data_IF_544180992718
#
_entry.id   IF_544180992718
#
_cell.length_a   1.000
_cell.length_b   1.000
_cell.length_c   1.000
_cell.angle_alpha   90.00
_cell.angle_beta   90.00
_cell.angle_gamma   90.00
#
_symmetry.space_group_name_H-M   'P 1'
#
loop_
_entity.id
_entity.type
_entity.pdbx_description
1 polymer ?
#
# COMPACT_ATOMS: atom_id res chain seq x y z
N UNK A 1 31.24 5.40 -10.50
CA UNK A 1 30.94 5.82 -9.16
C UNK A 1 29.57 4.89 -9.10
N UNK A 2 29.40 3.81 -8.45
CA UNK A 2 27.93 3.11 -8.40
C UNK A 2 27.37 4.06 -7.56
N UNK A 3 26.00 4.41 -7.99
CA UNK A 3 25.31 5.19 -6.61
C UNK A 3 24.62 4.04 -6.23
N UNK A 4 24.96 4.36 -4.65
CA UNK A 4 24.12 3.23 -4.07
C UNK A 4 23.00 3.89 -4.10
N UNK A 5 21.63 2.88 -3.92
CA UNK A 5 20.58 3.08 -3.83
C UNK A 5 20.31 3.70 -2.74
N UNK A 6 19.52 4.98 -2.60
CA UNK A 6 19.00 5.19 -0.97
C UNK A 6 18.58 3.84 -0.35
N UNK A 7 18.97 4.15 1.21
CA UNK A 7 18.32 2.88 1.92
C UNK A 7 17.19 3.44 2.35
N UNK A 8 15.48 3.48 1.55
CA UNK A 8 14.58 3.47 2.05
C UNK A 8 13.57 2.54 3.16
N UNK A 9 14.20 1.80 3.80
CA UNK A 9 13.96 1.12 4.69
C UNK A 9 14.27 1.13 5.84
N UNK A 10 15.84 1.67 6.24
CA UNK A 10 16.56 1.53 7.65
C UNK A 10 15.32 2.58 8.30
N UNK A 11 15.09 3.41 7.88
CA UNK A 11 14.27 4.37 9.32
C UNK A 11 12.85 3.11 9.44
N UNK A 12 12.24 2.93 8.52
CA UNK A 12 11.27 1.87 9.11
C UNK A 12 11.38 0.97 9.92
N UNK A 13 12.38 0.20 9.50
CA UNK A 13 13.16 -0.61 10.73
C UNK A 13 13.44 -0.22 11.92
N UNK A 14 14.31 0.25 12.14
CA UNK A 14 14.46 1.48 13.25
C UNK A 14 13.38 1.80 13.98
N UNK A 15 11.86 2.43 13.70
CA UNK A 15 11.13 3.08 14.14
C UNK A 15 10.56 2.18 15.15
N UNK A 16 9.95 2.92 16.34
CA UNK A 16 9.72 2.30 17.37
C UNK A 16 8.30 2.33 17.96
N UNK A 17 7.70 3.02 16.79
CA UNK A 17 6.22 3.74 17.10
C UNK A 17 5.58 4.24 15.65
N UNK A 18 3.83 3.87 15.77
CA UNK A 18 3.34 4.46 13.98
C UNK A 18 3.21 5.28 13.49
N UNK A 19 3.93 6.58 14.70
CA UNK A 19 4.14 8.47 14.01
C UNK A 19 5.73 7.79 13.11
N UNK A 20 6.51 7.22 13.98
CA UNK A 20 7.80 7.46 13.43
C UNK A 20 8.08 6.31 12.23
N UNK A 21 7.34 5.43 11.86
CA UNK A 21 6.92 4.57 10.53
C UNK A 21 6.17 5.48 9.76
N UNK A 22 5.39 6.33 9.86
CA UNK A 22 4.55 7.34 9.08
C UNK A 22 5.77 8.38 8.70
N UNK A 23 6.48 9.35 9.34
CA UNK A 23 7.37 9.84 9.51
C UNK A 23 8.67 9.20 8.15
N UNK A 24 9.04 7.85 8.32
CA UNK A 24 9.99 7.50 7.92
C UNK A 24 9.67 7.06 6.49
N UNK A 25 7.85 6.49 6.12
CA UNK A 25 7.10 6.18 5.18
C UNK A 25 7.65 7.75 4.24
N UNK A 26 7.30 8.74 4.69
CA UNK A 26 6.92 9.77 4.27
C UNK A 26 8.14 10.45 3.06
N UNK A 27 9.39 10.22 4.11
CA UNK A 27 10.95 10.30 3.89
C UNK A 27 11.37 9.02 2.27
N UNK A 28 10.67 8.22 2.55
CA UNK A 28 11.16 6.81 1.41
C UNK A 28 10.32 7.05 0.35
N UNK A 29 8.70 7.54 0.49
CA UNK A 29 7.81 8.14 -0.74
C UNK A 29 8.72 9.07 -1.47
N UNK A 30 9.14 10.57 -0.78
CA UNK A 30 9.60 11.68 -1.22
C UNK A 30 11.31 11.07 -1.94
N UNK A 31 11.80 10.08 -1.29
CA UNK A 31 13.22 10.14 -1.78
C UNK A 31 12.61 9.03 -3.10
N UNK A 32 11.55 8.39 -3.66
CA UNK A 32 11.09 8.20 -5.18
C UNK A 32 10.63 8.81 -5.37
N UNK A 33 10.69 10.29 -5.08
CA UNK A 33 9.73 11.27 -5.72
C UNK A 33 8.51 11.29 -5.75
N UNK A 34 7.63 10.88 -4.63
CA UNK A 34 6.67 10.96 -4.48
C UNK A 34 5.77 12.31 -3.46
N UNK A 35 4.81 12.62 -3.53
CA UNK A 35 4.39 13.88 -2.49
C UNK A 35 3.58 12.84 -1.61
N UNK A 36 2.78 12.23 -1.94
CA UNK A 36 1.70 11.33 -1.15
C UNK A 36 2.03 9.53 -0.74
N UNK A 37 1.82 9.23 0.09
CA UNK A 37 1.48 7.63 0.35
C UNK A 37 0.18 7.13 1.01
N UNK A 38 -0.07 6.15 0.72
CA UNK A 38 -1.29 5.42 1.57
C UNK A 38 -0.55 3.83 1.57
N UNK A 39 -1.01 3.82 3.02
CA UNK A 39 -0.73 2.40 3.27
C UNK A 39 -1.67 1.97 4.01
N UNK A 40 -2.97 0.55 3.51
CA UNK A 40 -3.80 -0.03 4.20
C UNK A 40 -3.47 -1.35 4.35
N UNK A 41 -3.58 -2.15 4.87
CA UNK A 41 -3.86 -3.65 4.79
C UNK A 41 -5.15 -3.89 6.14
N UNK A 42 -5.67 -5.48 5.93
CA UNK A 42 -6.89 -6.00 6.15
C UNK A 42 -5.72 -7.40 6.70
N UNK A 43 -6.17 -7.92 7.86
CA UNK A 43 -6.14 -9.15 8.36
C UNK A 43 -7.37 -9.75 9.03
N UNK A 44 -7.52 -11.09 8.52
CA UNK A 44 -9.07 -12.03 8.71
C UNK A 44 -8.46 -12.42 10.59
N UNK A 45 -7.87 -12.02 10.96
CA UNK A 45 -7.58 -12.51 12.08
C UNK A 45 -8.78 -12.89 13.04
N UNK A 46 -10.23 -12.69 12.79
CA UNK A 46 -11.38 -13.15 12.96
C UNK A 46 -12.40 -13.20 12.01
N UNK A 47 -13.37 -14.25 11.65
CA UNK A 47 -13.87 -14.42 10.86
C UNK A 47 -15.17 -13.06 10.84
N UNK A 48 -15.60 -12.59 12.23
CA UNK A 48 -16.54 -12.27 12.58
C UNK A 48 -16.11 -10.50 12.36
N UNK A 49 -14.89 -10.13 12.66
CA UNK A 49 -14.32 -8.37 12.52
C UNK A 49 -12.87 -8.74 12.20
N UNK A 50 -12.52 -8.57 10.78
CA UNK A 50 -11.98 -7.90 10.38
C UNK A 50 -11.36 -6.60 10.65
N UNK A 51 -10.21 -7.06 10.79
CA UNK A 51 -9.02 -5.34 11.59
C UNK A 51 -8.78 -4.66 10.49
N UNK A 52 -8.82 -3.66 10.13
CA UNK A 52 -8.34 -2.41 8.75
C UNK A 52 -7.32 -1.74 9.39
N UNK A 53 -6.15 -1.66 9.05
CA UNK A 53 -5.64 -0.57 9.92
C UNK A 53 -4.85 0.25 8.02
N UNK A 54 -4.74 1.85 8.80
CA UNK A 54 -4.53 2.81 7.40
C UNK A 54 -3.62 3.51 8.18
N UNK A 55 -2.24 3.50 7.31
CA UNK A 55 -1.55 4.43 7.26
C UNK A 55 -1.43 5.52 5.98
N UNK A 56 -1.76 6.75 6.42
CA UNK A 56 -1.85 7.45 5.49
C UNK A 56 -1.23 8.99 5.21
N UNK A 57 -0.36 9.15 4.62
CA UNK A 57 -0.04 10.51 4.37
C UNK A 57 -0.87 11.24 3.08
N UNK A 58 -1.93 10.57 2.54
CA UNK A 58 -2.95 11.67 1.65
C UNK A 58 -3.40 12.65 2.69
N UNK A 59 -3.89 13.97 1.72
CA UNK A 59 -4.25 14.96 2.44
C UNK A 59 -5.77 14.42 2.76
N UNK A 60 -5.65 15.52 4.16
CA UNK A 60 -6.68 14.80 4.65
C UNK A 60 -8.41 15.15 4.40
N UNK A 61 -8.41 15.95 4.24
CA UNK A 61 -9.59 16.45 2.97
C UNK A 61 -10.09 15.74 1.95
N UNK A 62 -8.85 14.99 1.19
CA UNK A 62 -9.15 14.09 0.29
C UNK A 62 -9.92 12.83 1.10
N UNK A 63 -9.14 12.20 2.31
CA UNK A 63 -9.04 11.25 3.19
C UNK A 63 -10.78 11.42 3.56
N UNK A 64 -11.41 12.69 4.40
CA UNK A 64 -12.37 12.57 4.30
C UNK A 64 -13.57 12.77 3.33
N UNK A 65 -13.40 13.20 2.62
CA UNK A 65 -13.94 13.42 0.80
C UNK A 65 -14.36 11.66 0.81
N UNK A 66 -12.92 11.15 -0.05
CA UNK A 66 -13.45 9.74 -0.16
C UNK A 66 -14.22 8.72 0.95
N UNK A 67 -14.08 8.78 2.16
CA UNK A 67 -15.14 7.79 2.75
C UNK A 67 -16.64 8.57 2.83
N UNK A 68 -16.51 10.07 2.88
CA UNK A 68 -18.03 10.80 2.09
C UNK A 68 -18.81 9.67 1.82
N UNK A 69 -18.31 10.43 0.13
CA UNK A 69 -18.60 9.50 -0.93
C UNK A 69 -18.57 7.66 -0.83
N UNK A 70 -17.93 6.89 -0.16
CA UNK A 70 -18.27 5.55 0.11
C UNK A 70 -17.14 4.99 -1.60
N UNK A 71 -16.36 5.95 -1.63
CA UNK A 71 -15.07 5.23 -2.50
C UNK A 71 -15.00 3.79 -2.73
N UNK A 72 -14.40 3.42 -1.29
CA UNK A 72 -13.78 2.61 -1.25
C UNK A 72 -14.68 1.17 -2.04
N UNK A 73 -16.25 1.04 -1.95
CA UNK A 73 -16.67 0.25 -2.61
C UNK A 73 -16.73 0.11 -3.97
N UNK A 74 -16.32 1.41 -4.93
CA UNK A 74 -15.83 0.98 -6.16
C UNK A 74 -14.65 1.46 -6.50
N UNK A 75 -13.32 1.78 -6.01
CA UNK A 75 -12.20 1.79 -6.01
C UNK A 75 -11.19 0.86 -7.00
N UNK A 76 -10.99 1.14 -7.79
CA UNK A 76 -10.20 0.27 -8.81
C UNK A 76 -8.89 -0.21 -8.21
N UNK A 77 -8.20 0.43 -7.58
CA UNK A 77 -6.79 0.31 -6.68
C UNK A 77 -7.31 -0.74 -5.84
N UNK A 78 -8.42 -0.98 -5.17
CA UNK A 78 -8.18 -2.17 -3.99
C UNK A 78 -8.61 -3.02 -4.85
N UNK A 79 -9.47 -3.30 -5.61
CA UNK A 79 -10.11 -4.98 -6.35
C UNK A 79 -8.78 -5.52 -7.25
N UNK A 80 -8.00 -4.52 -7.80
CA UNK A 80 -6.72 -5.45 -8.56
C UNK A 80 -5.69 -5.03 -7.48
N UNK A 81 -5.69 -4.67 -6.59
CA UNK A 81 -4.41 -4.90 -5.13
C UNK A 81 -5.18 -6.35 -4.82
N UNK A 82 -6.02 -6.68 -4.50
CA UNK A 82 -6.31 -8.12 -3.91
C UNK A 82 -6.38 -9.00 -5.04
N UNK A 83 -6.35 -8.78 -6.27
CA UNK A 83 -5.93 -9.95 -6.74
C UNK A 83 -4.57 -10.14 -8.14
N UNK A 84 -4.03 -9.22 -7.83
CA UNK A 84 -2.60 -8.91 -8.09
C UNK A 84 -1.45 -8.56 -6.93
N UNK A 85 -0.20 -9.47 -7.26
CA UNK A 85 0.56 -9.71 -6.92
C UNK A 85 2.23 -8.35 -7.36
N UNK A 86 2.11 -8.06 -8.44
CA UNK A 86 2.98 -7.13 -9.37
C UNK A 86 2.14 -5.52 -9.10
N UNK A 87 3.21 -4.55 -8.81
CA UNK A 87 2.57 -3.00 -8.78
C UNK A 87 1.99 -2.89 -10.34
N UNK A 88 1.28 -1.85 -10.04
CA UNK A 88 0.49 -1.40 -11.16
C UNK A 88 0.00 0.15 -11.45
N UNK A 89 0.18 0.98 -12.33
CA UNK A 89 0.37 2.24 -12.86
C UNK A 89 -1.63 2.67 -12.56
N UNK A 90 -1.92 3.09 -11.92
CA UNK A 90 -3.04 3.99 -12.21
C UNK A 90 -3.69 4.32 -13.47
N UNK A 91 -2.88 5.06 -14.50
CA UNK A 91 -3.26 5.07 -15.87
C UNK A 91 -3.62 3.23 -16.48
N UNK A 92 -3.21 2.66 -15.73
CA UNK A 92 -3.96 1.13 -16.28
C UNK A 92 -4.90 0.93 -15.94
N UNK A 93 -5.82 1.72 -15.23
CA UNK A 93 -6.78 0.99 -14.66
C UNK A 93 -8.17 1.55 -15.18
N UNK A 94 -9.25 0.60 -15.14
CA UNK A 94 -10.11 1.03 -16.11
C UNK A 94 -10.72 2.11 -15.51
N UNK A 95 -11.38 2.71 -16.04
CA UNK A 95 -12.02 4.00 -15.43
C UNK A 95 -13.20 4.66 -15.84
N UNK A 96 -13.91 3.43 -17.15
CA UNK A 96 -15.51 3.39 -17.67
C UNK A 96 -16.68 3.60 -17.39
N UNK A 97 -16.34 3.62 -16.00
CA UNK A 97 -17.53 3.76 -15.02
C UNK A 97 -17.72 4.89 -14.50
N UNK A 98 -18.68 5.85 -14.75
CA UNK A 98 -18.59 7.53 -14.47
C UNK A 98 -18.51 7.57 -13.23
N UNK A 99 -18.52 6.68 -12.22
CA UNK A 99 -18.15 7.20 -10.73
C UNK A 99 -16.64 6.81 -10.32
N UNK A 100 -16.24 6.25 -11.10
CA UNK A 100 -14.51 5.96 -11.47
C UNK A 100 -13.87 6.93 -11.75
N UNK A 101 -14.01 7.31 -12.97
CA UNK A 101 -13.47 8.55 -13.53
C UNK A 101 -13.74 9.81 -12.61
N UNK A 102 -14.95 9.72 -11.99
CA UNK A 102 -15.55 11.40 -11.14
C UNK A 102 -14.34 11.04 -10.20
N UNK A 103 -13.85 10.08 -9.00
CA UNK A 103 -13.44 9.21 -7.88
C UNK A 103 -11.74 9.84 -8.73
N UNK A 104 -11.08 9.71 -9.85
CA UNK A 104 -9.84 9.73 -9.99
C UNK A 104 -9.51 11.86 -10.70
N UNK A 105 -10.69 12.22 -10.55
CA UNK A 105 -10.75 13.61 -11.04
C UNK A 105 -10.62 14.66 -10.39
N UNK A 106 -11.46 13.74 -8.95
CA UNK A 106 -11.39 14.14 -7.42
C UNK A 106 -10.34 14.31 -7.18
N UNK A 107 -9.38 13.02 -7.31
CA UNK A 107 -8.11 12.28 -6.17
C UNK A 107 -7.17 13.76 -6.75
N UNK A 108 -7.16 14.08 -8.14
CA UNK A 108 -6.21 15.16 -9.24
C UNK A 108 -6.48 16.26 -8.22
N UNK A 109 -7.72 16.80 -8.29
CA UNK A 109 -7.88 18.25 -7.46
C UNK A 109 -7.01 18.45 -5.97
N UNK A 110 -7.01 17.14 -5.93
CA UNK A 110 -5.83 17.02 -4.17
C UNK A 110 -4.70 16.69 -3.93
N UNK A 111 -4.27 16.86 -5.48
CA UNK A 111 -2.62 16.16 -5.87
C UNK A 111 -2.58 14.80 -5.78
N UNK A 112 -3.08 13.96 -5.90
CA UNK A 112 -3.34 12.68 -6.39
C UNK A 112 -3.24 11.83 -7.87
N UNK A 113 -2.86 12.52 -8.94
CA UNK A 113 -3.31 12.76 -10.11
C UNK A 113 -2.39 11.27 -10.59
N UNK A 114 -0.79 11.19 -10.84
CA UNK A 114 -0.58 10.00 -11.25
C UNK A 114 0.21 9.48 -9.96
N UNK A 115 -0.06 7.92 -9.95
CA UNK A 115 0.24 7.11 -9.04
C UNK A 115 0.81 5.91 -9.22
N UNK A 116 0.80 5.27 -8.56
CA UNK A 116 0.69 3.10 -8.91
C UNK A 116 0.79 2.68 -7.43
N UNK A 117 0.23 1.26 -7.26
CA UNK A 117 -0.25 0.51 -6.17
C UNK A 117 0.89 -0.87 -6.20
N UNK A 118 1.55 -0.79 -4.83
CA UNK A 118 2.11 -1.85 -4.65
C UNK A 118 1.03 -2.53 -3.83
N UNK A 119 0.69 -4.10 -4.40
CA UNK A 119 0.32 -5.25 -3.64
C UNK A 119 0.96 -5.98 -2.61
N UNK A 120 0.57 -6.45 -1.60
CA UNK A 120 0.95 -6.83 -0.62
C UNK A 120 -0.22 -8.05 -0.18
N UNK A 121 0.66 -9.47 0.44
CA UNK A 121 -0.13 -10.79 0.90
C UNK A 121 0.50 -10.90 1.80
N UNK A 122 -0.03 -11.30 2.58
CA UNK A 122 0.86 -12.24 3.86
C UNK A 122 0.06 -13.12 3.78
N UNK A 123 0.48 -14.29 5.17
CA UNK A 123 -0.13 -15.14 5.67
C UNK A 123 -1.80 -15.42 6.16
N UNK A 124 -2.20 -16.39 6.07
CA UNK A 124 -3.54 -16.64 6.99
C UNK A 124 -4.85 -15.59 6.09
N UNK A 125 -4.79 -15.23 4.85
CA UNK A 125 -5.50 -14.16 4.08
C UNK A 125 -5.08 -13.04 4.15
N UNK A 126 -4.48 -12.38 4.57
CA UNK A 126 -3.52 -11.06 4.97
C UNK A 126 -3.55 -10.26 3.52
N UNK A 127 -4.10 -9.47 3.66
CA UNK A 127 -3.99 -8.45 1.93
C UNK A 127 -3.89 -6.63 2.01
N UNK A 128 -2.75 -6.06 1.50
CA UNK A 128 -2.85 -4.76 1.72
C UNK A 128 -2.41 -3.98 0.40
N UNK A 129 -2.30 -2.79 0.28
CA UNK A 129 -1.83 -2.05 -0.71
C UNK A 129 -1.24 -1.11 -0.26
N UNK A 130 0.25 -0.14 -0.75
CA UNK A 130 1.24 0.43 -1.13
C UNK A 130 0.62 1.12 -1.66
N UNK A 131 0.16 2.70 -1.74
CA UNK A 131 0.09 3.29 -3.05
C UNK A 131 0.94 4.74 -2.91
N UNK A 132 1.47 4.85 -3.68
CA UNK A 132 2.32 6.21 -3.88
C UNK A 132 1.38 7.05 -4.79
N UNK A 133 1.57 8.61 -4.68
CA UNK A 133 0.93 9.37 -5.43
C UNK A 133 1.56 10.79 -5.77
N UNK A 134 1.67 11.48 -6.71
CA UNK A 134 1.80 12.53 -6.76
C UNK A 134 1.02 13.65 -7.79
N UNK A 135 1.23 15.24 -7.91
CA UNK A 135 0.12 16.22 -8.83
C UNK A 135 1.11 15.80 -10.14
N UNK A 136 2.46 16.28 -10.16
CA UNK A 136 3.25 15.93 -11.39
C UNK A 136 4.90 15.62 -11.13
N UNK A 137 5.30 14.94 -11.90
CA UNK A 137 5.27 14.56 -13.19
C UNK A 137 4.37 13.31 -13.55
N UNK A 138 4.25 12.99 -14.62
CA UNK A 138 3.26 11.14 -14.72
C UNK A 138 4.49 10.50 -14.47
N UNK A 139 4.65 9.24 -14.37
CA UNK A 139 5.52 7.84 -14.30
C UNK A 139 6.24 7.78 -15.50
N UNK A 140 7.54 7.41 -15.25
CA UNK A 140 8.48 7.19 -16.16
C UNK A 140 7.85 6.24 -17.07
N UNK A 141 7.87 6.72 -18.70
CA UNK A 141 7.60 5.58 -19.70
C UNK A 141 8.75 5.19 -20.12
N UNK A 142 10.26 4.84 -19.36
CA UNK A 142 11.35 4.00 -20.01
C UNK A 142 10.66 2.86 -18.94
N UNK A 143 10.83 1.87 -19.67
CA UNK A 143 10.85 0.35 -18.86
C UNK A 143 11.60 0.70 -17.65
N UNK A 144 12.99 0.47 -18.28
CA UNK A 144 14.04 0.40 -16.60
C UNK A 144 13.94 1.16 -15.81
N UNK A 145 13.36 2.70 -16.30
CA UNK A 145 13.17 3.17 -14.59
C UNK A 145 12.13 2.87 -13.95
N UNK A 146 10.74 2.02 -14.77
CA UNK A 146 9.92 2.06 -14.31
C UNK A 146 9.69 0.50 -13.55
N UNK A 147 10.49 -0.11 -13.69
CA UNK A 147 11.13 -1.39 -13.02
C UNK A 147 11.65 -1.23 -12.02
N UNK A 148 12.60 -0.24 -12.24
CA UNK A 148 13.71 -0.02 -10.40
C UNK A 148 12.50 1.19 -9.63
N UNK A 149 11.67 1.44 -9.68
CA UNK A 149 10.96 2.31 -9.31
C UNK A 149 10.12 0.98 -8.87
N UNK A 150 9.40 0.00 -9.45
CA UNK A 150 8.26 -0.72 -8.80
C UNK A 150 9.00 -1.67 -8.21
N UNK A 151 10.38 -2.28 -8.39
CA UNK A 151 11.43 -3.22 -7.15
C UNK A 151 11.49 -2.45 -5.71
N UNK A 152 12.07 -0.88 -5.60
CA UNK A 152 11.72 -0.46 -4.91
C UNK A 152 10.94 -0.15 -3.78
N UNK A 153 9.57 0.21 -4.22
CA UNK A 153 8.73 0.02 -4.04
C UNK A 153 7.97 -1.03 -3.22
N UNK A 154 8.02 -2.41 -3.58
CA UNK A 154 7.44 -3.84 -3.47
C UNK A 154 8.67 -3.91 -2.41
N UNK A 155 10.03 -3.45 -2.56
CA UNK A 155 10.82 -3.75 -0.86
C UNK A 155 9.89 -3.18 0.19
N UNK A 156 10.01 -1.71 0.02
CA UNK A 156 9.67 -0.71 0.56
C UNK A 156 7.95 -0.79 1.41
N UNK A 157 6.88 -1.67 0.58
CA UNK A 157 5.61 -2.41 1.03
C UNK A 157 5.86 -3.56 1.64
N UNK A 158 6.79 -4.31 1.71
CA UNK A 158 7.35 -5.85 1.98
C UNK A 158 7.87 -5.61 3.92
N UNK A 159 8.66 -4.23 3.92
CA UNK A 159 8.83 -3.78 5.07
C UNK A 159 8.25 -3.01 5.96
N UNK A 160 7.40 -2.11 5.34
CA UNK A 160 6.15 -1.66 6.02
C UNK A 160 5.13 -2.25 6.61
N UNK A 161 4.97 -3.58 5.37
CA UNK A 161 4.11 -4.25 6.25
C UNK A 161 4.09 -5.05 7.47
N UNK A 162 5.69 -5.84 7.37
CA UNK A 162 6.49 -6.43 8.19
C UNK A 162 6.50 -5.48 9.85
N UNK A 163 6.69 -4.34 9.75
CA UNK A 163 6.99 -3.71 10.97
C UNK A 163 5.51 -3.24 11.34
N UNK A 164 4.89 -2.99 10.18
CA UNK A 164 3.11 -2.46 11.25
C UNK A 164 2.61 -3.19 11.68
N UNK A 165 3.02 -4.65 10.98
CA UNK A 165 2.06 -5.98 11.82
C UNK A 165 2.60 -6.19 13.06
N UNK A 166 4.07 -6.38 13.39
CA UNK A 166 4.77 -5.94 14.38
C UNK A 166 3.86 -5.29 15.57
N UNK A 167 4.18 -3.82 15.37
CA UNK A 167 3.48 -2.53 16.45
C UNK A 167 1.72 -2.90 16.40
N UNK A 168 0.92 -3.61 15.33
CA UNK A 168 -0.50 -3.36 15.83
C UNK A 168 -1.11 -5.01 16.12
N UNK A 169 -0.21 -5.85 15.86
CA UNK A 169 -0.67 -7.23 16.22
C UNK A 169 0.47 -8.17 17.45
N UNK A 170 1.58 -7.47 17.84
CA UNK A 170 2.16 -8.20 18.82
C UNK A 170 1.65 -8.21 20.06
N UNK A 171 0.48 -7.82 20.15
CA UNK A 171 -0.48 -8.14 21.18
C UNK A 171 -1.28 -9.25 21.47
N UNK A 172 -1.77 -10.06 20.22
CA UNK A 172 -2.72 -11.02 19.46
C UNK A 172 -2.13 -12.05 19.12
N UNK A 173 -0.88 -12.62 19.73
CA UNK A 173 -0.60 -13.99 19.25
C UNK A 173 -2.01 -15.36 20.02
N UNK A 174 -2.25 -15.59 18.99
CA UNK A 174 -3.60 -16.95 19.02
C UNK A 174 -1.97 -17.65 18.48
N UNK A 175 -2.14 -18.84 19.41
CA UNK A 175 -1.50 -20.07 19.08
C UNK A 175 -1.95 -20.29 17.55
N UNK A 176 -1.12 -20.56 16.89
CA UNK A 176 -0.82 -21.00 15.40
C UNK A 176 -1.01 -22.58 15.71
N UNK A 177 -2.23 -22.55 15.46
CA UNK A 177 -3.17 -24.07 15.57
C UNK A 177 -2.44 -25.11 14.59
N UNK A 178 -1.19 -25.96 14.80
CA UNK A 178 -0.79 -26.91 14.48
C UNK A 178 -1.50 -27.62 13.55
N UNK A 179 -1.21 -27.45 11.90
CA UNK A 179 -1.64 -28.15 10.99
C UNK A 179 -2.04 -29.40 10.83
N UNK A 180 -3.08 -30.54 11.12
CA UNK A 180 -3.33 -31.40 11.15
C UNK A 180 -2.59 -32.13 10.00
N UNK A 181 -2.44 -33.98 10.51
CA UNK A 181 -1.78 -34.96 9.69
C UNK A 181 -2.40 -34.55 8.17
N UNK A 182 -3.79 -34.46 8.00
CA UNK A 182 -4.34 -34.53 6.35
C UNK A 182 -4.34 -32.82 5.81
N UNK A 183 -3.60 -32.25 6.75
CA UNK A 183 -3.75 -30.44 5.94
C UNK A 183 -2.11 -30.63 6.09
N UNK A 184 -1.18 -31.37 6.20
CA UNK A 184 0.20 -31.69 5.91
C UNK A 184 0.27 -31.93 4.85
N UNK A 185 -0.77 -33.45 4.86
CA UNK A 185 -0.56 -34.11 3.66
C UNK A 185 -0.81 -33.83 2.14
N UNK A 186 -1.55 -32.60 2.22
CA UNK A 186 -2.13 -31.52 1.17
C UNK A 186 -1.19 -30.61 0.80
N UNK A 187 -0.13 -30.47 1.22
CA UNK A 187 1.07 -29.68 1.07
C UNK A 187 2.45 -30.18 0.40
#
# INVERSE_FOLDING_TARGET
MEHEAPDLTSEIEAASDIPEVATACRRAAQALGFEHFIFGFRTPISLTHPTQFILSGFPRAWREHYDRNSYLAIDPVITRALCSILPFDWEELDKGDPRVAQLFREAAEHGLRYGFSVPVHGGHGEGGVLSLARAQPPLPKALAERQRLFQQSQWLAAVLQTKLRALVFEETETPTRALTQRERDCL
#
